data_IF_632425543269
#
_entry.id   IF_632425543269
#
_cell.length_a   1.000
_cell.length_b   1.000
_cell.length_c   1.000
_cell.angle_alpha   90.00
_cell.angle_beta   90.00
_cell.angle_gamma   90.00
#
_symmetry.space_group_name_H-M   'P 1'
#
loop_
_entity.id
_entity.type
_entity.pdbx_description
1 polymer ?
#
# COMPACT_ATOMS: atom_id res chain seq x y z
N UNK A 1 -21.45 1.15 10.96
CA UNK A 1 -19.92 0.77 10.26
C UNK A 1 -19.50 0.06 11.17
N UNK A 2 -19.18 -0.98 10.21
CA UNK A 2 -18.20 -2.42 11.11
C UNK A 2 -16.89 -1.39 11.61
N UNK A 3 -16.50 -1.96 12.71
CA UNK A 3 -14.76 -1.92 13.22
C UNK A 3 -14.19 -3.45 13.13
N UNK A 4 -12.57 -3.05 12.94
CA UNK A 4 -11.75 -3.83 13.24
C UNK A 4 -10.82 -3.75 13.56
N UNK A 5 -9.79 -4.76 13.93
CA UNK A 5 -8.89 -4.92 14.15
C UNK A 5 -7.85 -5.18 13.65
N UNK A 6 -6.89 -4.66 13.16
CA UNK A 6 -5.35 -5.05 12.13
C UNK A 6 -4.31 -4.97 13.13
N UNK A 7 -4.39 -6.58 12.87
CA UNK A 7 -3.20 -7.49 13.85
C UNK A 7 -1.66 -7.12 12.95
N UNK A 8 -0.33 -7.06 13.60
CA UNK A 8 0.67 -6.82 13.44
C UNK A 8 1.31 -6.26 12.16
N UNK A 9 0.74 -5.02 11.97
CA UNK A 9 1.17 -4.15 10.80
C UNK A 9 2.43 -4.26 10.57
N UNK A 10 3.24 -3.99 12.08
CA UNK A 10 4.44 -3.77 12.27
C UNK A 10 5.02 -4.43 13.46
N UNK A 11 6.05 -5.33 13.15
CA UNK A 11 6.81 -6.60 14.00
C UNK A 11 7.91 -6.44 14.77
N UNK A 12 8.91 -5.31 14.41
CA UNK A 12 9.78 -4.83 15.25
C UNK A 12 10.02 -3.55 14.45
N UNK A 13 11.19 -2.86 15.24
CA UNK A 13 11.92 -1.47 15.47
C UNK A 13 12.43 -1.30 14.31
N UNK A 14 13.29 -1.90 13.70
CA UNK A 14 13.67 -1.78 12.35
C UNK A 14 12.77 -1.14 11.34
N UNK A 15 11.81 -2.16 11.24
CA UNK A 15 10.15 -2.09 9.96
C UNK A 15 9.71 -0.84 10.33
N UNK A 16 9.82 -0.53 12.18
CA UNK A 16 8.96 0.74 12.06
C UNK A 16 9.31 1.95 11.89
N UNK A 17 11.16 1.70 11.63
CA UNK A 17 11.95 2.98 11.43
C UNK A 17 12.15 3.41 9.98
N UNK A 18 11.79 1.92 9.25
CA UNK A 18 11.35 2.31 7.89
C UNK A 18 10.08 2.83 7.32
N UNK A 19 9.13 2.14 8.06
CA UNK A 19 8.16 2.78 7.63
C UNK A 19 8.05 4.46 7.85
N UNK A 20 8.64 4.99 8.96
CA UNK A 20 8.64 6.46 9.32
C UNK A 20 9.30 6.98 8.48
N UNK A 21 10.52 6.36 7.74
CA UNK A 21 11.20 6.93 6.42
C UNK A 21 10.45 7.32 5.39
N UNK A 22 9.75 6.08 5.14
CA UNK A 22 9.18 5.87 3.89
C UNK A 22 7.77 6.77 3.99
N UNK A 23 6.80 7.25 5.16
CA UNK A 23 6.24 8.06 5.54
C UNK A 23 6.97 9.54 5.30
N UNK A 24 7.97 10.05 5.79
CA UNK A 24 8.28 11.04 5.32
C UNK A 24 8.66 11.16 4.21
N UNK A 25 9.39 10.35 3.28
CA UNK A 25 9.61 10.45 2.09
C UNK A 25 8.48 10.83 0.86
N UNK A 26 7.62 10.11 1.65
CA UNK A 26 5.97 10.60 0.64
C UNK A 26 5.65 11.95 1.06
N UNK A 27 5.38 12.08 2.49
CA UNK A 27 5.35 13.37 2.25
C UNK A 27 6.25 14.74 1.78
N UNK A 28 7.59 14.57 1.81
CA UNK A 28 8.19 15.09 1.25
C UNK A 28 7.65 15.23 -0.48
N UNK A 29 7.08 14.21 -0.82
CA UNK A 29 7.06 14.41 -2.43
C UNK A 29 5.76 15.26 -3.01
N UNK A 30 5.32 15.43 -2.06
CA UNK A 30 4.29 17.38 -2.33
C UNK A 30 3.01 16.83 -1.88
N UNK A 31 2.61 17.96 -1.39
CA UNK A 31 1.16 17.98 -0.52
C UNK A 31 0.31 17.62 -1.69
N UNK A 32 0.45 17.73 -3.43
CA UNK A 32 -0.35 17.35 -4.07
C UNK A 32 -0.56 16.12 -4.32
N UNK A 33 0.61 14.92 -4.18
CA UNK A 33 0.47 13.86 -4.23
C UNK A 33 -0.25 12.86 -2.97
N UNK A 34 -1.96 13.09 -3.00
CA UNK A 34 -2.32 12.92 -1.87
C UNK A 34 -3.08 11.00 -2.04
N UNK A 35 -3.18 10.25 -3.65
CA UNK A 35 -3.41 8.97 -3.90
C UNK A 35 -2.60 8.62 -4.72
N UNK A 36 -2.09 7.88 -3.93
CA UNK A 36 -0.76 7.04 -4.27
C UNK A 36 -1.18 5.33 -4.83
N UNK A 37 -1.12 5.12 -5.68
CA UNK A 37 -0.89 3.49 -6.00
C UNK A 37 0.10 2.46 -5.81
N UNK A 38 0.33 1.69 -5.13
CA UNK A 38 1.16 0.56 -5.12
C UNK A 38 0.58 -0.43 -5.52
N UNK A 39 1.99 -0.92 -6.25
CA UNK A 39 1.93 -2.09 -7.34
C UNK A 39 3.29 -3.29 -7.44
N UNK A 40 3.33 -4.24 -7.42
CA UNK A 40 4.90 -4.81 -7.92
C UNK A 40 5.05 -5.33 -9.12
N UNK A 41 6.20 -6.45 -9.75
CA UNK A 41 6.31 -6.83 -10.55
C UNK A 41 5.91 -8.19 -10.44
N UNK A 42 5.79 -9.05 -9.74
CA UNK A 42 5.22 -10.40 -9.25
C UNK A 42 4.72 -10.57 -8.01
N UNK A 43 3.41 -11.28 -7.97
CA UNK A 43 2.88 -12.12 -6.86
C UNK A 43 3.99 -11.95 -5.91
N UNK A 44 3.42 -12.01 -4.48
CA UNK A 44 4.06 -12.34 -2.89
C UNK A 44 5.98 -11.15 -2.90
N UNK A 45 5.73 -10.35 -3.62
CA UNK A 45 6.72 -9.44 -3.39
C UNK A 45 6.38 -8.34 -1.96
N UNK A 46 5.37 -8.03 -1.46
CA UNK A 46 4.99 -7.94 -0.26
C UNK A 46 4.51 -6.74 -0.52
N UNK A 47 3.73 -6.03 -1.43
CA UNK A 47 3.51 -5.13 -1.79
C UNK A 47 1.98 -4.27 -0.63
N UNK A 48 1.40 -5.58 -0.20
CA UNK A 48 -0.43 -4.99 0.53
C UNK A 48 0.46 -4.75 1.95
N UNK A 49 1.49 -5.65 2.16
CA UNK A 49 2.07 -5.76 3.29
C UNK A 49 2.98 -3.90 3.46
N UNK A 50 3.42 -3.61 2.52
CA UNK A 50 4.26 -2.13 2.67
C UNK A 50 3.26 -1.13 2.48
N UNK A 51 2.15 -1.66 1.45
CA UNK A 51 0.70 -0.53 1.43
C UNK A 51 0.22 0.15 2.90
N UNK A 52 -0.44 -1.17 3.02
CA UNK A 52 -0.83 -1.49 4.48
C UNK A 52 -0.36 -0.63 5.41
N UNK A 53 1.06 -1.19 5.73
CA UNK A 53 2.16 -0.46 6.78
C UNK A 53 2.25 0.86 6.93
N UNK A 54 2.12 1.29 5.87
CA UNK A 54 2.38 3.01 5.29
C UNK A 54 1.28 3.43 5.69
N UNK A 55 0.14 3.31 5.27
CA UNK A 55 -1.07 3.63 5.54
C UNK A 55 -1.43 3.65 7.19
N UNK A 56 -1.09 2.96 7.77
CA UNK A 56 -0.81 2.76 9.49
C UNK A 56 0.08 3.87 9.91
N UNK A 57 1.01 3.66 9.46
CA UNK A 57 2.30 5.06 9.97
C UNK A 57 1.66 6.36 9.40
N UNK A 58 1.36 6.57 8.41
CA UNK A 58 0.51 8.06 8.33
C UNK A 58 -0.37 8.25 9.25
N UNK A 59 -1.26 7.38 9.27
CA UNK A 59 -2.00 7.86 10.57
C UNK A 59 -1.73 7.95 11.89
N UNK A 60 -0.86 6.83 11.99
CA UNK A 60 0.01 7.42 13.75
C UNK A 60 0.79 8.56 13.64
N UNK A 61 0.62 9.04 12.29
CA UNK A 61 1.22 10.53 12.34
C UNK A 61 0.40 11.61 11.90
N UNK A 62 -1.10 11.28 12.88
CA UNK A 62 -2.30 11.81 12.75
C UNK A 62 -2.65 12.38 11.34
N UNK A 63 -2.21 12.00 10.17
CA UNK A 63 -2.94 12.10 8.69
C UNK A 63 -4.38 11.20 8.44
N UNK A 64 -5.08 12.08 8.54
CA UNK A 64 -6.52 10.70 7.92
C UNK A 64 -6.41 9.84 6.44
N UNK A 65 -6.29 8.93 7.07
CA UNK A 65 -6.37 8.11 5.55
C UNK A 65 -7.22 7.12 5.54
N UNK A 66 -7.69 6.67 4.50
CA UNK A 66 -8.07 5.66 3.36
C UNK A 66 -7.33 5.00 2.65
N UNK A 67 -7.36 3.20 3.69
CA UNK A 67 -6.84 2.39 2.59
C UNK A 67 -7.45 1.90 1.80
N UNK A 68 -7.13 1.05 0.43
CA UNK A 68 -8.52 0.66 -0.53
C UNK A 68 -7.34 -0.49 -0.91
N UNK A 69 -8.05 -1.57 -1.04
CA UNK A 69 -7.72 -3.09 -1.30
C UNK A 69 -7.77 -3.10 -2.52
N UNK A 70 -7.29 -2.61 -3.68
CA UNK A 70 -8.21 -2.95 -5.45
C UNK A 70 -7.68 -4.02 -5.75
N UNK A 71 -6.77 -5.04 -5.47
CA UNK A 71 -6.33 -6.43 -5.56
C UNK A 71 -7.78 -7.24 -6.09
N UNK A 72 -8.61 -7.29 -6.52
CA UNK A 72 -10.03 -7.70 -6.98
C UNK A 72 -9.90 -9.37 -7.45
N UNK A 73 -8.54 -9.59 -7.44
CA UNK A 73 -8.31 -10.72 -8.33
C UNK A 73 -7.81 -12.04 -6.81
N UNK A 74 -6.71 -11.29 -6.31
CA UNK A 74 -6.41 -12.08 -5.48
C UNK A 74 -6.33 -11.26 -3.53
N UNK A 75 -6.96 -10.72 -3.53
CA UNK A 75 -6.82 -10.25 -1.98
C UNK A 75 -6.40 -11.34 -1.48
N UNK A 76 -5.34 -10.86 -0.45
CA UNK A 76 -5.00 -11.53 0.94
C UNK A 76 -5.14 -11.04 2.47
N UNK A 77 -5.97 -9.45 2.28
CA UNK A 77 -5.83 -8.86 3.39
C UNK A 77 -7.00 -9.25 4.71
N UNK A 78 -8.23 -9.61 3.90
CA UNK A 78 -8.95 -10.35 4.99
C UNK A 78 -8.64 -11.97 5.39
N UNK A 79 -7.81 -12.85 4.65
CA UNK A 79 -7.35 -13.63 5.82
C UNK A 79 -6.32 -13.57 6.57
N UNK A 80 -5.45 -12.60 6.60
CA UNK A 80 -4.14 -12.48 6.99
C UNK A 80 -4.79 -11.85 8.54
N UNK A 81 -6.08 -11.01 8.42
CA UNK A 81 -6.10 -10.09 9.68
C UNK A 81 -7.72 -10.53 10.44
N UNK A 82 -8.10 -11.94 9.64
CA UNK A 82 -8.99 -13.00 10.27
C UNK A 82 -10.22 -11.99 10.95
N UNK A 83 -10.61 -10.89 9.63
CA UNK A 83 -11.79 -10.52 9.63
C UNK A 83 -12.73 -11.26 9.10
N UNK A 84 -13.62 -11.60 10.79
CA UNK A 84 -15.01 -12.41 10.15
C UNK A 84 -16.05 -11.82 10.39
N UNK A 85 -16.81 -12.48 9.54
CA UNK A 85 -18.31 -11.48 8.81
C UNK A 85 -18.61 -11.78 7.25
N UNK A 86 -19.63 -11.15 6.94
CA UNK A 86 -19.60 -11.27 5.52
C UNK A 86 -19.89 -9.43 4.91
N UNK A 87 -18.40 -9.16 5.02
CA UNK A 87 -17.98 -7.72 4.46
C UNK A 87 -17.70 -7.64 3.23
N UNK A 88 -19.12 -6.26 3.01
CA UNK A 88 -19.03 -5.87 1.42
C UNK A 88 -17.76 -5.05 1.50
N UNK A 89 -17.18 -5.33 0.25
CA UNK A 89 -15.71 -4.90 -0.01
C UNK A 89 -15.95 -3.65 -1.82
N UNK A 90 -14.55 -3.43 -1.80
CA UNK A 90 -14.89 -2.95 -2.96
C UNK A 90 -15.54 -2.96 -4.51
N UNK A 91 -15.51 -4.55 -4.47
CA UNK A 91 -15.94 -5.12 -5.71
C UNK A 91 -17.92 -4.81 -5.70
N UNK A 92 -18.46 -5.09 -4.38
CA UNK A 92 -19.91 -5.25 -3.90
C UNK A 92 -20.02 -3.10 -4.23
N UNK A 93 -19.33 -2.57 -4.08
CA UNK A 93 -19.73 -0.90 -4.31
C UNK A 93 -19.40 -0.95 -5.98
N UNK A 94 -18.73 -1.27 -6.79
CA UNK A 94 -18.52 -1.07 -7.95
C UNK A 94 -19.35 -1.61 -8.73
N UNK A 95 -19.71 -2.68 -8.62
CA UNK A 95 -21.00 -3.80 -9.30
C UNK A 95 -22.78 -2.66 -9.06
N UNK A 96 -22.45 -2.26 -8.04
CA UNK A 96 -23.99 -1.68 -7.30
C UNK A 96 -24.71 -2.42 -6.58
N UNK A 97 -24.05 -2.89 -5.62
CA UNK A 97 -24.42 -4.17 -4.65
C UNK A 97 -24.51 -3.57 -3.16
N UNK A 98 -23.53 -2.45 -3.34
CA UNK A 98 -23.57 -1.79 -1.80
C UNK A 98 -23.39 -0.40 -2.20
N UNK A 99 -23.87 0.34 -1.27
CA UNK A 99 -23.23 1.82 -0.59
C UNK A 99 -21.94 2.21 -0.38
N UNK A 100 -21.17 3.40 -0.53
CA UNK A 100 -19.54 3.54 -0.15
C UNK A 100 -19.82 3.35 1.20
N UNK A 101 -20.69 3.77 1.72
CA UNK A 101 -20.93 3.96 3.72
C UNK A 101 -20.81 2.33 3.91
N UNK A 102 -21.34 1.35 3.19
CA UNK A 102 -21.42 0.12 3.99
C UNK A 102 -20.08 -0.49 3.65
N UNK A 103 -19.31 -0.07 2.61
CA UNK A 103 -17.87 -1.20 2.17
C UNK A 103 -16.78 0.20 3.27
N UNK A 104 -17.04 0.95 3.60
CA UNK A 104 -15.58 1.78 4.52
C UNK A 104 -15.96 0.62 5.91
N UNK A 105 -14.55 0.17 6.62
CA UNK A 105 -14.82 -0.44 7.34
C UNK A 105 -13.87 0.77 8.49
N UNK A 106 -14.33 1.04 9.58
CA UNK A 106 -12.99 1.89 10.56
C UNK A 106 -12.39 0.52 11.19
N UNK A 107 -11.30 1.26 11.46
CA UNK A 107 -9.87 0.57 12.30
C UNK A 107 -9.97 0.60 13.86
N UNK A 108 -8.97 0.01 14.46
CA UNK A 108 -9.23 0.80 15.58
C UNK A 108 -7.68 1.63 16.23
N UNK A 109 -7.36 2.02 14.83
CA UNK A 109 -6.84 3.78 14.52
C UNK A 109 -7.91 4.81 14.29
N UNK A 110 -8.62 5.67 14.84
CA UNK A 110 -9.80 6.30 14.35
C UNK A 110 -9.31 7.19 13.30
N UNK A 111 -7.79 7.32 12.92
CA UNK A 111 -7.41 8.14 11.73
C UNK A 111 -7.56 7.25 10.08
N UNK A 112 -7.71 5.63 10.13
CA UNK A 112 -7.23 4.51 9.78
C UNK A 112 -8.64 4.54 9.02
N UNK A 113 -8.99 4.27 7.76
CA UNK A 113 -10.39 3.60 7.33
C UNK A 113 -10.00 2.80 6.48
N UNK A 114 -10.85 1.41 5.95
CA UNK A 114 -10.03 0.33 5.18
C UNK A 114 -11.50 0.37 4.32
N UNK A 115 -10.87 -0.09 2.77
CA UNK A 115 -12.21 -0.67 1.80
C UNK A 115 -11.05 -2.03 1.70
N UNK A 116 -11.69 -3.04 1.76
CA UNK A 116 -11.20 -4.32 1.54
C UNK A 116 -11.63 -4.57 0.14
N UNK A 117 -11.21 -5.37 -0.59
CA UNK A 117 -11.51 -5.98 -2.08
C UNK A 117 -12.82 -6.76 -2.30
N UNK A 118 -13.35 -7.56 -1.06
CA UNK A 118 -14.66 -7.92 -1.32
C UNK A 118 -14.62 -9.59 -2.30
N UNK A 119 -15.97 -9.89 -2.87
CA UNK A 119 -15.79 -10.89 -3.46
C UNK A 119 -14.70 -11.17 -5.14
N UNK A 120 -14.32 -12.13 -5.15
CA UNK A 120 -13.69 -11.68 -6.44
C UNK A 120 -14.79 -11.50 -7.31
N UNK A 121 -14.91 -10.48 -8.58
CA UNK A 121 -16.02 -10.35 -9.94
C UNK A 121 -15.00 -11.45 -10.75
N UNK A 122 -16.34 -11.30 -11.85
CA UNK A 122 -15.58 -11.88 -13.24
C UNK A 122 -14.99 -10.82 -13.96
N UNK A 123 -15.02 -9.57 -13.79
CA UNK A 123 -14.42 -8.48 -14.39
C UNK A 123 -13.59 -7.24 -13.96
N UNK A 124 -12.64 -7.83 -13.06
CA UNK A 124 -12.11 -7.06 -12.44
C UNK A 124 -11.83 -5.49 -12.72
N UNK A 125 -11.07 -5.70 -14.11
CA UNK A 125 -10.34 -4.72 -15.01
C UNK A 125 -11.16 -3.15 -15.39
N UNK A 126 -12.55 -3.87 -15.72
CA UNK A 126 -13.64 -3.23 -15.79
C UNK A 126 -14.64 -2.20 -15.21
N UNK A 127 -14.25 -3.17 -14.12
CA UNK A 127 -14.70 -2.49 -12.60
C UNK A 127 -14.10 -1.51 -12.26
N UNK A 128 -13.26 -1.73 -11.96
CA UNK A 128 -11.69 -0.86 -11.77
C UNK A 128 -11.75 0.76 -12.95
N UNK A 129 -11.89 0.46 -13.85
CA UNK A 129 -11.79 1.30 -15.13
C UNK A 129 -13.35 2.41 -15.31
N UNK A 130 -14.06 2.16 -14.37
CA UNK A 130 -15.76 2.64 -14.16
C UNK A 130 -15.54 3.77 -13.81
N UNK A 131 -16.90 4.80 -13.69
CA UNK A 131 -16.92 6.00 -13.70
C UNK A 131 -17.38 5.59 -12.18
N UNK A 132 -17.75 4.79 -11.38
CA UNK A 132 -18.10 4.68 -9.73
C UNK A 132 -16.39 4.43 -9.25
N UNK A 133 -15.50 3.64 -9.81
CA UNK A 133 -14.17 4.06 -9.04
C UNK A 133 -13.66 5.23 -9.63
N UNK A 134 -13.32 6.10 -10.53
CA UNK A 134 -13.50 7.24 -10.37
C UNK A 134 -14.37 8.35 -9.53
N UNK A 135 -15.50 8.27 -9.35
CA UNK A 135 -16.46 9.29 -8.21
C UNK A 135 -15.49 8.68 -6.83
N UNK A 136 -15.40 7.56 -6.24
CA UNK A 136 -14.82 7.13 -4.89
C UNK A 136 -13.27 7.51 -4.99
N UNK A 137 -12.36 7.83 -5.84
CA UNK A 137 -11.07 8.22 -5.55
C UNK A 137 -11.66 9.76 -5.50
N UNK A 138 -12.30 10.63 -6.41
CA UNK A 138 -12.27 12.06 -6.26
C UNK A 138 -12.77 12.18 -4.80
N UNK A 139 -13.34 11.68 -4.66
CA UNK A 139 -14.33 11.78 -3.27
C UNK A 139 -13.13 11.56 -1.85
N UNK A 140 -12.89 10.77 -1.70
CA UNK A 140 -11.71 10.37 -1.21
C UNK A 140 -10.88 11.50 -1.15
N UNK A 141 -10.43 11.77 -2.29
CA UNK A 141 -9.01 12.89 -2.03
C UNK A 141 -9.49 13.95 -1.51
N UNK A 142 -10.77 14.15 -1.55
CA UNK A 142 -11.61 15.59 -0.70
C UNK A 142 -11.63 15.50 0.79
N UNK A 143 -11.40 14.05 1.20
CA UNK A 143 -12.24 13.76 2.71
C UNK A 143 -10.80 12.84 3.26
N UNK A 144 -10.11 12.68 2.65
CA UNK A 144 -8.62 12.44 3.52
C UNK A 144 -7.27 13.39 3.11
N UNK A 145 -6.26 12.65 3.85
CA UNK A 145 -5.29 13.78 3.80
C UNK A 145 -4.35 12.84 2.91
N UNK A 146 -4.43 11.26 2.56
CA UNK A 146 -3.78 10.14 2.07
C UNK A 146 -4.80 9.38 1.60
N UNK A 147 -4.94 8.84 0.28
CA UNK A 147 -5.54 7.63 -0.24
C UNK A 147 -4.42 6.70 -0.74
N UNK A 148 -4.18 5.86 0.15
CA UNK A 148 -3.23 4.47 -0.39
C UNK A 148 -3.79 3.28 -1.31
N UNK A 149 -3.24 2.84 -2.09
CA UNK A 149 -4.36 1.93 -2.80
C UNK A 149 -3.13 0.73 -2.97
N UNK A 150 -3.73 -0.46 -2.45
CA UNK A 150 -3.04 -1.85 -3.33
C UNK A 150 -3.89 -2.11 -4.31
N UNK A 151 -2.94 -2.12 -5.62
CA UNK A 151 -3.52 -2.85 -6.96
C UNK A 151 -2.02 -3.99 -6.75
N UNK A 152 -3.26 -4.96 -7.63
CA UNK A 152 -2.15 -6.12 -8.34
C UNK A 152 -1.05 -5.73 -8.91
N UNK A 153 -0.02 -6.90 -9.17
CA UNK A 153 1.12 -6.95 -9.93
C UNK A 153 0.96 -6.49 -11.19
N UNK A 154 1.79 -5.28 -11.18
CA UNK A 154 1.40 -4.82 -13.02
C UNK A 154 2.24 -5.91 -14.14
N UNK A 155 3.24 -6.46 -13.24
CA UNK A 155 3.98 -7.57 -14.18
C UNK A 155 2.86 -9.03 -14.93
N UNK A 156 1.82 -9.04 -13.66
CA UNK A 156 1.02 -9.80 -14.02
C UNK A 156 -0.27 -9.72 -14.88
N UNK A 157 -1.04 -8.73 -14.14
CA UNK A 157 -2.41 -7.82 -15.25
C UNK A 157 -2.34 -6.31 -15.07
N UNK A 158 -3.25 -5.73 -16.08
CA UNK A 158 -3.14 -4.24 -16.89
C UNK A 158 -3.88 -3.38 -15.24
N UNK A 159 -4.60 -3.85 -14.61
CA UNK A 159 -5.16 -3.54 -13.25
C UNK A 159 -4.80 -2.26 -12.51
N UNK A 160 -3.25 -2.21 -12.49
CA UNK A 160 -2.58 -1.28 -11.60
C UNK A 160 -2.39 -0.30 -12.45
N UNK A 161 -2.30 -0.35 -14.11
CA UNK A 161 -2.02 0.25 -14.88
C UNK A 161 -3.53 1.41 -15.06
N UNK A 162 -4.64 0.66 -14.97
CA UNK A 162 -6.17 1.37 -15.18
C UNK A 162 -6.32 2.20 -13.79
N UNK A 163 -5.88 1.57 -12.71
CA UNK A 163 -5.89 2.44 -11.05
C UNK A 163 -5.17 3.45 -10.76
N UNK A 164 -3.69 3.33 -12.14
CA UNK A 164 -3.05 4.41 -11.95
C UNK A 164 -3.17 5.66 -12.30
N UNK A 165 -4.22 5.72 -13.80
CA UNK A 165 -5.03 6.68 -14.61
C UNK A 165 -5.68 7.33 -13.56
N UNK A 166 -6.10 7.41 -12.75
CA UNK A 166 -6.47 7.97 -11.73
C UNK A 166 -6.04 9.08 -10.13
N UNK A 167 -4.59 8.05 -9.35
CA UNK A 167 -3.70 8.53 -9.03
C UNK A 167 -2.89 9.76 -8.72
N UNK A 168 -2.54 10.37 -8.04
CA UNK A 168 -1.94 11.61 -8.29
C UNK A 168 -0.20 10.94 -8.24
N UNK A 169 -0.45 9.57 -8.06
CA UNK A 169 1.83 9.00 -7.85
C UNK A 169 1.61 7.56 -7.87
N UNK A 170 2.46 6.77 -8.00
CA UNK A 170 2.81 5.63 -7.50
C UNK A 170 3.64 4.99 -7.31
N UNK A 171 3.60 3.93 -6.45
CA UNK A 171 4.84 3.70 -5.48
C UNK A 171 5.09 2.00 -6.25
N UNK A 172 6.47 1.53 -6.47
CA UNK A 172 6.74 0.04 -7.17
C UNK A 172 7.50 -0.73 -5.94
N UNK A 173 6.52 -1.80 -5.34
CA UNK A 173 7.46 -2.75 -4.31
C UNK A 173 7.74 -3.81 -5.20
N UNK A 174 9.17 -4.21 -5.07
CA UNK A 174 10.43 -5.07 -5.40
C UNK A 174 10.68 -5.67 -4.14
N UNK A 175 10.53 -7.21 -4.13
CA UNK A 175 11.45 -8.16 -3.29
C UNK A 175 12.72 -8.25 -3.70
N UNK A 176 14.03 -7.76 -3.04
CA UNK A 176 15.37 -8.18 -2.78
C UNK A 176 15.51 -9.45 -3.59
N UNK A 177 15.80 -9.46 -4.65
CA UNK A 177 17.07 -10.91 -5.40
C UNK A 177 15.79 -11.39 -5.98
N UNK A 178 14.95 -11.71 -6.36
CA UNK A 178 13.95 -11.70 -7.08
C UNK A 178 13.28 -11.82 -8.10
N UNK A 179 13.52 -10.93 -8.97
CA UNK A 179 13.11 -10.52 -10.09
C UNK A 179 14.44 -9.65 -10.83
N UNK A 180 14.71 -10.02 -12.47
CA UNK A 180 16.04 -9.57 -13.22
C UNK A 180 15.40 -7.91 -13.36
N UNK A 181 16.82 -7.23 -12.85
CA UNK A 181 16.72 -5.91 -13.60
C UNK A 181 15.72 -5.48 -14.91
N UNK A 182 15.85 -6.48 -15.59
CA UNK A 182 15.14 -6.53 -16.95
C UNK A 182 13.89 -6.17 -16.77
N UNK A 183 12.97 -6.95 -16.20
CA UNK A 183 11.86 -7.33 -16.02
C UNK A 183 11.26 -5.93 -15.19
N UNK A 184 12.33 -5.58 -14.15
CA UNK A 184 11.75 -4.36 -13.17
C UNK A 184 11.58 -3.81 -13.99
N UNK A 185 12.56 -3.19 -15.29
CA UNK A 185 12.79 -2.08 -16.09
C UNK A 185 11.26 -1.86 -16.90
N UNK A 186 11.11 -3.34 -17.24
CA UNK A 186 9.95 -3.44 -18.46
C UNK A 186 8.67 -3.28 -17.55
N UNK A 187 8.33 -3.31 -16.37
CA UNK A 187 7.99 -3.42 -15.70
C UNK A 187 7.16 -1.83 -15.27
N UNK A 188 8.15 -1.22 -15.03
CA UNK A 188 8.75 0.63 -14.59
C UNK A 188 8.04 0.77 -16.06
N UNK A 189 8.50 0.64 -17.03
CA UNK A 189 7.87 1.07 -18.94
C UNK A 189 6.23 0.88 -18.73
N UNK A 190 5.64 -0.20 -18.68
CA UNK A 190 4.49 -0.04 -18.51
C UNK A 190 3.67 0.47 -17.59
N UNK A 191 4.62 0.81 -16.52
CA UNK A 191 3.45 1.72 -15.22
C UNK A 191 3.52 3.57 -16.15
N UNK A 192 5.04 3.42 -16.19
CA UNK A 192 4.96 4.99 -17.37
C UNK A 192 3.66 5.13 -18.27
N UNK A 193 3.09 4.27 -18.86
CA UNK A 193 2.43 4.81 -20.03
C UNK A 193 0.97 4.77 -19.39
N UNK A 194 0.80 4.60 -18.02
CA UNK A 194 -0.18 5.30 -16.51
C UNK A 194 -0.36 6.74 -17.04
N UNK A 195 0.58 7.48 -17.21
CA UNK A 195 0.93 9.03 -17.43
C UNK A 195 0.89 9.07 -15.48
N UNK A 196 1.15 8.19 -14.87
CA UNK A 196 1.17 8.81 -13.49
C UNK A 196 2.76 8.89 -12.92
N UNK A 197 3.04 9.75 -12.40
CA UNK A 197 4.42 9.82 -11.72
C UNK A 197 4.52 8.89 -10.96
N UNK A 198 6.07 8.16 -11.16
CA UNK A 198 6.46 7.13 -10.28
C UNK A 198 7.02 7.84 -9.01
N UNK A 199 6.86 8.02 -8.07
CA UNK A 199 7.44 8.54 -6.64
C UNK A 199 9.08 7.80 -6.55
N UNK A 200 8.88 6.30 -6.59
CA UNK A 200 10.15 5.47 -6.48
C UNK A 200 9.72 4.02 -6.34
N UNK A 201 10.71 3.13 -5.54
CA UNK A 201 10.70 1.91 -5.66
C UNK A 201 10.72 1.52 -4.39
N UNK A 202 10.13 0.90 -3.51
CA UNK A 202 10.57 0.42 -2.39
C UNK A 202 10.84 -1.30 -2.48
N UNK A 203 12.17 -1.13 -2.04
CA UNK A 203 13.15 -2.69 -1.88
C UNK A 203 12.59 -3.15 -0.19
N UNK A 204 11.67 -4.67 -0.53
CA UNK A 204 11.36 -5.02 0.18
C UNK A 204 12.08 -6.43 0.31
N UNK A 205 11.89 -7.06 1.86
CA UNK A 205 12.86 -8.09 2.24
C UNK A 205 14.20 -8.48 2.17
N UNK A 206 14.41 -7.03 2.29
CA UNK A 206 16.55 -7.09 2.01
C UNK A 206 16.72 -7.84 3.07
N UNK A 207 17.72 -9.29 2.49
CA UNK A 207 18.53 -9.49 3.72
C UNK A 207 19.79 -8.48 4.49
N UNK A 208 19.64 -7.80 5.27
CA UNK A 208 20.54 -6.91 6.14
C UNK A 208 22.10 -7.76 7.21
N UNK A 209 21.83 -9.14 6.81
CA UNK A 209 22.91 -9.62 7.61
C UNK A 209 23.66 -10.51 5.79
N UNK A 210 23.05 -10.40 5.13
CA UNK A 210 23.89 -10.73 3.95
C UNK A 210 24.43 -9.41 2.93
N UNK A 211 23.87 -8.41 3.02
CA UNK A 211 23.98 -7.48 2.17
C UNK A 211 25.16 -6.01 2.63
N UNK A 212 26.39 -6.17 3.22
CA UNK A 212 27.21 -5.29 3.48
C UNK A 212 27.69 -4.49 3.32
N UNK A 213 26.60 -3.83 2.65
CA UNK A 213 26.65 -2.51 2.06
C UNK A 213 25.51 -1.68 2.70
N UNK A 214 24.46 -2.16 2.84
CA UNK A 214 23.04 -1.97 3.87
C UNK A 214 23.16 -2.40 5.38
N UNK A 215 24.09 -3.13 5.77
CA UNK A 215 24.58 -3.45 7.34
C UNK A 215 25.34 -2.92 7.37
N UNK A 216 26.45 -2.10 7.25
CA UNK A 216 27.30 -1.06 7.31
C UNK A 216 26.44 -0.01 7.36
N UNK A 217 26.11 0.87 6.12
CA UNK A 217 25.09 2.06 6.31
C UNK A 217 24.52 2.15 7.57
N UNK A 218 23.14 1.21 7.87
CA UNK A 218 22.51 1.18 8.62
C UNK A 218 23.03 0.88 10.36
N UNK A 219 23.62 -0.20 10.08
CA UNK A 219 24.52 -0.61 11.27
C UNK A 219 25.49 0.67 12.20
N UNK A 220 26.26 0.91 10.95
CA UNK A 220 27.04 1.77 11.61
C UNK A 220 26.07 3.61 12.39
N UNK A 221 25.42 3.89 11.25
CA UNK A 221 24.42 5.08 11.70
C UNK A 221 23.68 4.90 12.80
N UNK A 222 23.12 3.99 13.07
CA UNK A 222 22.05 3.57 13.98
C UNK A 222 22.42 3.09 15.19
N UNK A 223 23.07 1.97 14.79
CA UNK A 223 23.81 1.73 16.19
C UNK A 223 24.95 2.61 16.73
N UNK A 224 25.50 2.94 16.36
CA UNK A 224 26.21 4.47 17.23
C UNK A 224 25.22 5.48 17.89
N UNK A 225 23.94 5.54 17.53
CA UNK A 225 23.34 6.65 18.04
C UNK A 225 22.30 5.87 19.34
N UNK A 226 21.88 4.83 18.73
CA UNK A 226 20.80 4.00 20.11
C UNK A 226 21.49 2.71 20.84
N UNK A 227 22.86 2.62 20.78
CA UNK A 227 24.10 1.64 20.83
C UNK A 227 24.23 1.72 22.78
N UNK A 228 24.09 2.90 23.15
CA UNK A 228 24.76 3.30 24.28
C UNK A 228 24.26 3.36 25.55
N UNK A 229 22.19 3.27 25.16
CA UNK A 229 21.67 2.95 26.34
C UNK A 229 21.50 1.72 27.08
N UNK A 230 22.27 0.79 26.59
CA UNK A 230 22.11 -0.61 27.42
C UNK A 230 23.77 -1.11 28.06
N UNK A 231 24.32 -0.33 28.63
CA UNK A 231 25.50 -0.24 29.31
C UNK A 231 25.82 0.41 30.82
N UNK A 232 24.32 0.96 31.15
CA UNK A 232 24.35 1.07 32.40
C UNK A 232 23.59 0.69 33.10
N UNK A 233 23.12 -0.45 33.49
CA UNK A 233 22.64 -1.24 34.67
C UNK A 233 23.57 -2.07 35.63
#
# INVERSE_FOLDING_TARGET
MQEIVLKNLIKDYRSNEAYKSLRTNIEFSGADKKVIVFTSCTPNEGKSTVSLSLAASLAEGEKKVLFIDADLRKSVLLGRHKVVGDLKGLSHFLSGQAELKDVITKTQDPNLSVIFAGVVPPNPAELLGNKKFAGLINGARKSYDYVIIDAPPLGSVIDAAIIAKKCDASVLVISANTISYKFARFVKEQLEKSECPILGVVLNKVDMKQNKYYGKYYGKYYGEYYGDQKKKK
#
